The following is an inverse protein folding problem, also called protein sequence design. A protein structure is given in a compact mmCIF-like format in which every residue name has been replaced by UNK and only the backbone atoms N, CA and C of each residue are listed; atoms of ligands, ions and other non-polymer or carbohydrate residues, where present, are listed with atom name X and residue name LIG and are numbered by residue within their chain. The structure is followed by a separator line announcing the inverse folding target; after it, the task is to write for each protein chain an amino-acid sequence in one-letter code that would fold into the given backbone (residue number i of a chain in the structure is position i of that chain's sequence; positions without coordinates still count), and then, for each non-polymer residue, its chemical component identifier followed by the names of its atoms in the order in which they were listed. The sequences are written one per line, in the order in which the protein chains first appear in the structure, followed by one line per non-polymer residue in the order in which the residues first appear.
data_IF_273214051904
#
_entry.id   IF_273214051904
#
_cell.length_a   1.000
_cell.length_b   1.000
_cell.length_c   1.000
_cell.angle_alpha   90.00
_cell.angle_beta   90.00
_cell.angle_gamma   90.00
#
_symmetry.space_group_name_H-M   'P 1'
#
loop_
_entity.id
_entity.type
_entity.pdbx_description
1 polymer ?
#
# COMPACT_ATOMS: atom_id res chain seq x y z
N UNK A 1 -23.49 15.82 -19.44
CA UNK A 1 -23.20 17.37 -18.30
C UNK A 1 -21.61 16.39 -17.25
N UNK A 2 -20.61 16.56 -17.95
CA UNK A 2 -19.41 16.33 -17.60
C UNK A 2 -18.98 16.66 -16.67
N UNK A 3 -19.21 16.73 -15.31
CA UNK A 3 -18.84 17.72 -13.78
C UNK A 3 -16.94 17.42 -14.22
N UNK A 4 -16.53 18.85 -14.24
CA UNK A 4 -15.07 19.00 -14.20
C UNK A 4 -14.86 18.62 -12.80
N UNK A 5 -13.98 18.37 -12.90
CA UNK A 5 -13.22 17.46 -11.42
C UNK A 5 -12.82 19.32 -11.21
N UNK A 6 -13.38 19.59 -9.31
CA UNK A 6 -12.80 20.48 -8.41
C UNK A 6 -11.87 20.62 -8.34
N UNK A 7 -10.68 21.00 -9.31
CA UNK A 7 -9.44 21.38 -8.53
C UNK A 7 -9.24 22.56 -7.09
N UNK A 8 -9.53 21.73 -6.51
CA UNK A 8 -9.63 22.93 -4.88
C UNK A 8 -7.88 22.84 -5.00
N UNK A 9 -7.22 24.26 -4.30
CA UNK A 9 -6.26 24.31 -4.08
C UNK A 9 -6.17 22.90 -2.43
N UNK A 10 -5.48 22.46 -2.72
CA UNK A 10 -5.37 21.32 -1.63
C UNK A 10 -3.82 21.91 -0.86
N UNK A 11 -4.42 22.47 0.13
CA UNK A 11 -3.34 22.71 1.42
C UNK A 11 -2.89 21.98 1.99
N UNK A 12 -3.54 20.34 2.30
CA UNK A 12 -3.23 19.35 2.77
C UNK A 12 -3.89 17.95 2.37
N UNK A 13 -3.41 16.39 2.30
CA UNK A 13 -3.39 15.52 1.26
C UNK A 13 -3.26 14.86 2.67
N UNK A 14 -4.04 13.99 2.85
CA UNK A 14 -3.87 13.16 3.94
C UNK A 14 -4.26 11.29 3.20
N UNK A 15 -3.78 10.30 3.49
CA UNK A 15 -3.48 9.03 3.16
C UNK A 15 -3.04 8.39 4.02
N UNK A 16 -4.00 7.08 3.97
CA UNK A 16 -4.24 6.18 5.09
C UNK A 16 -3.29 5.13 4.41
N UNK A 17 -2.30 4.76 4.89
CA UNK A 17 -1.59 2.76 4.67
C UNK A 17 -2.66 2.15 5.67
N UNK A 18 -3.14 0.83 5.35
CA UNK A 18 -4.08 0.04 5.53
C UNK A 18 -3.74 -1.25 5.48
N UNK A 19 -3.42 -2.18 6.32
CA UNK A 19 -3.10 -3.65 5.94
C UNK A 19 -2.43 -4.53 7.14
N UNK A 20 -1.55 -4.80 6.87
CA UNK A 20 -1.27 -6.10 8.35
C UNK A 20 0.67 -5.93 8.40
N UNK A 21 1.19 -6.64 9.17
CA UNK A 21 2.37 -6.47 9.25
C UNK A 21 3.54 -5.92 8.37
N UNK A 22 3.23 -6.12 6.67
CA UNK A 22 3.95 -5.38 5.49
C UNK A 22 3.75 -3.64 5.49
N UNK A 23 2.60 -3.40 6.22
CA UNK A 23 2.02 -1.89 6.92
C UNK A 23 2.55 -1.41 8.07
N UNK A 24 3.00 -1.97 8.62
CA UNK A 24 3.18 -1.66 10.33
C UNK A 24 4.87 -1.70 10.21
N UNK A 25 5.63 -1.93 9.81
CA UNK A 25 7.38 -1.84 9.04
C UNK A 25 8.17 -2.39 10.28
N UNK A 26 9.17 -2.31 10.50
CA UNK A 26 10.34 -2.90 11.44
C UNK A 26 9.97 -1.88 12.67
N UNK A 27 9.97 -2.53 13.79
CA UNK A 27 9.56 -1.44 14.98
C UNK A 27 10.76 -0.93 15.71
N UNK A 28 11.87 -1.20 15.32
CA UNK A 28 13.34 -0.32 15.51
C UNK A 28 13.26 1.05 14.95
N UNK A 29 13.24 2.15 15.93
CA UNK A 29 12.84 3.80 15.84
C UNK A 29 14.62 3.91 15.73
N UNK A 30 14.76 4.18 14.39
CA UNK A 30 16.53 4.68 14.15
C UNK A 30 16.09 6.24 14.40
N UNK A 31 16.69 7.07 14.63
CA UNK A 31 16.98 8.50 15.41
C UNK A 31 17.25 9.27 14.07
N UNK A 32 17.18 8.67 12.60
CA UNK A 32 17.76 9.47 11.58
C UNK A 32 16.80 9.62 10.82
N UNK A 33 15.99 10.77 10.07
CA UNK A 33 14.82 10.47 9.17
C UNK A 33 14.81 9.93 7.76
N UNK A 34 16.21 9.45 7.37
CA UNK A 34 16.41 8.43 6.10
C UNK A 34 16.37 6.60 7.14
N UNK A 35 16.13 6.87 8.34
CA UNK A 35 15.95 5.26 8.83
C UNK A 35 14.62 4.72 8.73
N UNK A 36 13.98 5.06 7.86
CA UNK A 36 12.49 4.81 7.74
C UNK A 36 12.15 2.88 7.97
N UNK A 37 11.71 2.55 9.11
CA UNK A 37 11.28 1.32 9.29
C UNK A 37 9.87 0.83 8.58
N UNK A 38 9.35 1.71 8.26
CA UNK A 38 8.06 1.12 7.27
C UNK A 38 7.93 2.21 5.71
N UNK A 39 7.31 1.61 5.11
CA UNK A 39 6.82 2.08 3.63
C UNK A 39 6.03 3.59 3.75
N UNK A 40 5.10 3.50 4.78
CA UNK A 40 4.50 4.83 4.98
C UNK A 40 5.21 6.19 5.64
N UNK A 41 6.04 5.82 6.29
CA UNK A 41 7.27 6.90 6.69
C UNK A 41 8.10 7.47 5.90
N UNK A 42 8.52 6.72 4.73
CA UNK A 42 9.95 6.54 4.18
C UNK A 42 8.69 7.44 2.72
N UNK A 43 7.44 7.14 2.48
CA UNK A 43 6.64 7.52 1.37
C UNK A 43 6.32 9.07 1.36
N UNK A 44 5.86 9.50 3.12
CA UNK A 44 5.58 10.89 3.46
C UNK A 44 7.11 11.57 3.66
N UNK A 45 8.28 10.90 3.48
CA UNK A 45 9.09 11.42 3.41
C UNK A 45 9.39 12.06 1.77
N UNK A 46 9.86 11.22 1.09
CA UNK A 46 9.64 11.14 -0.29
C UNK A 46 8.95 12.17 -0.63
N UNK A 47 7.46 12.27 -0.76
CA UNK A 47 6.19 13.42 -0.44
C UNK A 47 6.47 15.05 -0.45
N UNK A 48 7.33 14.80 0.96
CA UNK A 48 7.22 16.18 1.40
C UNK A 48 8.69 16.67 0.64
N UNK A 49 9.37 15.71 0.44
CA UNK A 49 10.73 16.17 0.26
C UNK A 49 10.63 16.84 -1.49
N UNK A 50 9.81 16.30 -2.43
CA UNK A 50 9.47 16.65 -3.62
C UNK A 50 8.91 17.86 -3.58
N UNK A 51 7.23 17.88 -2.85
CA UNK A 51 6.73 19.55 -2.37
C UNK A 51 7.96 20.37 -2.45
N UNK A 52 8.47 20.24 -1.27
CA UNK A 52 9.83 21.10 -1.19
C UNK A 52 10.23 22.08 -1.97
N UNK A 53 10.55 21.43 -2.84
CA UNK A 53 11.04 21.65 -4.44
C UNK A 53 10.35 22.59 -5.02
N UNK A 54 9.19 22.70 -5.06
CA UNK A 54 7.89 23.33 -5.95
C UNK A 54 6.84 23.88 -4.85
N UNK A 55 6.33 23.19 -3.70
CA UNK A 55 5.55 23.93 -3.16
C UNK A 55 5.12 23.81 -1.66
N UNK A 56 6.39 24.57 -0.89
CA UNK A 56 6.02 24.42 0.72
C UNK A 56 4.97 24.72 1.56
N UNK A 57 3.62 24.81 0.71
CA UNK A 57 2.78 25.70 1.56
C UNK A 57 1.73 24.05 1.37
N UNK A 58 2.00 23.39 0.74
CA UNK A 58 1.40 21.67 0.64
C UNK A 58 2.02 20.85 1.53
N UNK A 59 1.05 20.53 2.38
CA UNK A 59 1.10 19.17 3.58
C UNK A 59 0.65 17.39 2.98
N UNK A 60 1.25 16.61 2.79
CA UNK A 60 1.25 15.08 2.35
C UNK A 60 1.53 14.45 3.91
N UNK A 61 0.36 14.34 4.75
CA UNK A 61 0.56 13.30 5.71
C UNK A 61 0.25 11.74 5.01
N UNK A 62 0.89 10.70 5.62
CA UNK A 62 0.92 9.44 5.89
C UNK A 62 0.23 8.46 6.66
N UNK A 63 -0.55 8.37 7.26
CA UNK A 63 -0.73 7.61 8.48
C UNK A 63 -1.02 5.97 8.54
N UNK A 64 -0.29 5.63 9.82
CA UNK A 64 0.14 4.37 9.41
C UNK A 64 -1.11 3.45 9.83
N UNK A 65 -1.77 2.57 9.54
CA UNK A 65 -2.57 1.83 10.23
C UNK A 65 -2.49 0.00 9.79
N UNK A 66 -1.37 -0.18 9.96
CA UNK A 66 -0.93 -1.35 9.53
C UNK A 66 -1.55 -2.34 10.98
N UNK A 67 -1.89 -3.88 11.15
CA UNK A 67 -1.96 -4.32 12.39
C UNK A 67 -1.20 -5.91 11.92
N UNK A 68 -0.19 -5.99 12.67
CA UNK A 68 0.78 -7.45 12.70
C UNK A 68 0.14 -8.85 12.80
N UNK A 69 -0.06 -9.59 11.70
CA UNK A 69 -1.09 -10.85 11.91
C UNK A 69 -2.34 -10.57 11.24
N UNK A 70 -2.92 -9.73 10.92
CA UNK A 70 -4.02 -8.91 10.29
C UNK A 70 -4.90 -9.70 8.91
N UNK A 71 -5.86 -10.33 9.38
CA UNK A 71 -6.25 -11.07 8.31
C UNK A 71 -7.37 -10.31 7.14
N UNK A 72 -7.20 -10.36 6.12
CA UNK A 72 -8.09 -9.68 5.32
C UNK A 72 -9.84 -9.25 5.91
N UNK A 73 -10.39 -10.37 6.40
CA UNK A 73 -11.81 -10.13 7.26
C UNK A 73 -11.35 -9.37 8.36
N UNK A 74 -10.58 -9.67 8.94
CA UNK A 74 -10.32 -8.50 10.21
C UNK A 74 -9.71 -7.75 9.57
N UNK A 75 -9.12 -6.48 8.25
CA UNK A 75 -8.92 -5.83 7.85
C UNK A 75 -10.18 -5.16 7.41
N UNK A 76 -11.32 -5.67 6.64
CA UNK A 76 -12.70 -5.77 6.50
C UNK A 76 -13.68 -5.06 8.07
N UNK A 77 -13.55 -5.86 8.69
CA UNK A 77 -14.36 -5.38 9.93
C UNK A 77 -13.69 -4.42 10.76
N UNK A 78 -12.94 -3.96 10.79
CA UNK A 78 -11.79 -2.96 11.43
C UNK A 78 -11.67 -1.28 10.13
N UNK A 79 -12.39 -1.33 9.34
CA UNK A 79 -12.21 0.05 8.24
C UNK A 79 -12.46 0.65 8.49
N UNK A 80 -14.26 0.96 9.10
CA UNK A 80 -14.32 2.06 9.21
C UNK A 80 -14.04 2.52 10.49
N UNK A 81 -13.30 1.99 11.27
CA UNK A 81 -12.70 2.67 12.55
C UNK A 81 -11.66 3.24 12.34
N UNK A 82 -10.87 2.33 11.64
CA UNK A 82 -9.30 2.92 11.57
C UNK A 82 -9.13 3.72 9.89
N UNK A 83 -9.54 3.78 9.39
CA UNK A 83 -9.59 4.36 8.00
C UNK A 83 -10.93 5.80 7.84
N UNK A 84 -12.22 4.95 7.84
CA UNK A 84 -12.98 5.90 7.54
C UNK A 84 -13.09 7.46 8.40
N UNK A 85 -12.96 7.04 9.88
CA UNK A 85 -12.61 8.42 10.78
C UNK A 85 -11.54 9.22 10.58
N UNK A 86 -10.74 8.56 9.96
CA UNK A 86 -9.63 9.65 9.71
C UNK A 86 -9.79 10.48 8.12
N UNK A 87 -11.17 10.19 7.97
CA UNK A 87 -11.25 11.25 6.64
C UNK A 87 -10.04 11.50 5.63
N UNK A 88 -9.28 10.40 5.14
CA UNK A 88 -8.85 10.79 4.15
C UNK A 88 -8.81 10.59 2.77
N UNK A 89 -7.96 11.53 1.74
CA UNK A 89 -8.02 11.78 0.59
C UNK A 89 -7.74 10.20 -0.36
N UNK A 90 -7.12 9.46 0.42
CA UNK A 90 -6.82 8.28 -0.64
C UNK A 90 -5.97 6.93 0.76
N UNK A 91 -6.22 5.76 0.22
CA UNK A 91 -6.34 4.58 1.20
C UNK A 91 -5.32 3.98 0.47
N UNK A 92 -4.53 3.57 0.91
CA UNK A 92 -3.03 2.36 0.42
C UNK A 92 -3.86 1.23 0.95
N UNK A 93 -4.34 0.29 0.13
CA UNK A 93 -4.53 -1.13 0.82
C UNK A 93 -3.29 -2.56 0.83
N UNK A 94 -2.76 -2.95 1.34
CA UNK A 94 -1.52 -3.83 1.41
C UNK A 94 -2.40 -5.19 1.95
N UNK A 95 -2.72 -6.27 2.23
CA UNK A 95 -3.03 -7.52 2.81
C UNK A 95 -3.80 -8.40 2.38
N UNK A 96 -3.33 -9.94 2.55
CA UNK A 96 -3.76 -11.02 2.00
C UNK A 96 -2.17 -12.06 2.51
N UNK A 97 -1.31 -11.78 3.01
CA UNK A 97 -0.23 -12.20 3.34
C UNK A 97 -0.35 -13.39 4.25
N UNK A 98 -1.02 -12.65 5.18
CA UNK A 98 -1.25 -14.01 6.36
C UNK A 98 -2.78 -14.59 5.86
N UNK A 99 -3.50 -14.63 4.97
CA UNK A 99 -4.37 -15.33 4.79
C UNK A 99 -3.82 -16.65 3.82
N UNK A 100 -3.12 -15.99 2.99
CA UNK A 100 -2.00 -17.17 2.22
C UNK A 100 -1.59 -18.06 3.36
N UNK A 101 -0.96 -17.74 4.51
CA UNK A 101 -0.01 -18.26 5.37
C UNK A 101 -1.20 -19.17 6.01
N UNK A 102 -2.13 -18.99 5.97
CA UNK A 102 -3.17 -19.81 6.51
C UNK A 102 -3.90 -20.84 5.43
N UNK A 103 -3.54 -20.56 4.20
CA UNK A 103 -4.16 -21.76 3.29
C UNK A 103 -5.45 -21.26 3.08
N UNK A 104 -5.82 -19.92 3.27
CA UNK A 104 -7.05 -19.67 2.92
C UNK A 104 -7.16 -19.48 1.05
N UNK A 105 -8.63 -19.54 0.46
CA UNK A 105 -8.61 -19.47 -0.81
C UNK A 105 -8.31 -18.13 -1.31
N UNK A 106 -7.45 -18.01 -2.20
CA UNK A 106 -7.06 -16.55 -2.66
C UNK A 106 -8.38 -16.29 -3.35
N UNK A 107 -9.14 -16.66 -3.58
CA UNK A 107 -10.88 -15.89 -4.15
C UNK A 107 -11.46 -15.19 -2.66
N UNK A 108 -11.52 -15.95 -1.49
CA UNK A 108 -12.27 -15.61 -0.27
C UNK A 108 -11.24 -14.10 -0.21
N UNK A 109 -9.99 -14.25 0.03
CA UNK A 109 -8.85 -13.17 -0.27
C UNK A 109 -9.32 -11.87 -0.87
N UNK A 110 -9.94 -12.22 -1.88
CA UNK A 110 -10.15 -11.19 -2.96
C UNK A 110 -11.45 -10.47 -2.57
N UNK A 111 -12.23 -11.24 -2.64
CA UNK A 111 -13.65 -10.56 -2.14
C UNK A 111 -13.63 -9.81 -1.00
N UNK A 112 -12.81 -10.22 0.17
CA UNK A 112 -13.46 -9.30 1.49
C UNK A 112 -11.96 -8.17 0.67
N UNK A 113 -10.79 -8.09 -0.27
CA UNK A 113 -10.26 -6.70 -0.04
C UNK A 113 -11.43 -5.99 -1.50
N UNK A 114 -12.03 -6.73 -2.17
CA UNK A 114 -12.87 -5.68 -2.81
C UNK A 114 -13.83 -5.09 -1.79
N UNK A 115 -14.94 -6.09 -0.97
CA UNK A 115 -15.28 -5.26 -0.02
C UNK A 115 -14.60 -4.16 0.20
N UNK A 116 -13.79 -4.34 0.73
CA UNK A 116 -12.55 -3.11 1.44
C UNK A 116 -12.50 -1.91 0.48
N UNK A 117 -12.43 -2.07 -0.85
CA UNK A 117 -12.28 -1.34 -1.86
C UNK A 117 -13.53 -0.32 -2.16
N UNK A 118 -14.85 -0.99 -2.29
CA UNK A 118 -16.54 -0.70 -2.14
C UNK A 118 -16.73 0.44 -1.08
N UNK A 119 -16.03 -0.47 -0.14
CA UNK A 119 -16.37 0.61 1.48
C UNK A 119 -15.86 1.94 1.17
N UNK A 120 -14.61 1.65 0.71
CA UNK A 120 -13.51 2.91 0.56
C UNK A 120 -14.05 4.09 -0.51
N UNK A 121 -15.34 3.33 -1.66
CA UNK A 121 -15.42 4.43 -2.26
C UNK A 121 -16.96 4.99 -2.21
N UNK A 122 -17.57 4.17 -1.40
CA UNK A 122 -18.56 4.88 -0.76
C UNK A 122 -18.48 5.50 0.51
N UNK A 123 -17.45 5.85 1.15
CA UNK A 123 -17.33 6.91 1.73
C UNK A 123 -16.08 7.90 0.96
N UNK A 124 -16.13 7.99 0.18
CA UNK A 124 -15.46 9.01 -1.06
C UNK A 124 -13.95 8.96 -0.72
N UNK A 125 -13.61 8.05 -0.57
CA UNK A 125 -11.88 7.88 -0.27
C UNK A 125 -11.58 7.05 -1.35
N UNK A 126 -10.43 7.49 -2.11
CA UNK A 126 -10.10 6.39 -2.98
C UNK A 126 -8.63 5.89 -3.04
N UNK A 127 -9.05 4.26 -2.84
CA UNK A 127 -8.50 3.25 -3.07
C UNK A 127 -7.82 3.07 -3.91
N UNK A 128 -6.31 2.60 -3.23
CA UNK A 128 -5.34 2.44 -3.96
C UNK A 128 -4.83 0.95 -3.67
N UNK A 129 -5.08 -0.09 -4.61
CA UNK A 129 -4.68 -1.19 -4.77
C UNK A 129 -3.66 -1.82 -4.67
N UNK A 130 -2.64 -2.45 -3.66
CA UNK A 130 -1.09 -3.29 -3.70
C UNK A 130 -1.63 -4.53 -4.41
N UNK A 131 -0.40 -4.99 -4.89
CA UNK A 131 -0.26 -6.74 -4.73
C UNK A 131 0.45 -7.20 -3.95
N UNK A 132 0.39 -8.60 -2.91
CA UNK A 132 0.99 -8.82 -1.61
C UNK A 132 2.43 -9.11 -2.67
N UNK A 133 4.00 -8.94 -1.89
CA UNK A 133 4.99 -9.19 -1.89
C UNK A 133 5.11 -10.90 -2.08
N UNK A 134 6.03 -11.52 -2.66
CA UNK A 134 6.42 -12.80 -2.95
C UNK A 134 7.20 -13.01 -1.43
N UNK A 135 7.81 -14.08 -1.42
CA UNK A 135 7.92 -15.13 -0.39
C UNK A 135 9.68 -15.43 -0.57
N UNK A 136 10.22 -16.00 0.66
CA UNK A 136 11.30 -16.36 0.36
C UNK A 136 11.62 -17.62 1.05
N UNK A 137 11.84 -18.84 0.81
CA UNK A 137 12.36 -20.29 1.65
C UNK A 137 10.80 -20.84 1.93
N UNK A 138 9.61 -20.55 1.03
CA UNK A 138 8.64 -21.22 1.03
C UNK A 138 7.52 -21.14 -0.11
N UNK A 139 8.29 -21.97 -1.02
CA UNK A 139 8.07 -21.47 -2.75
C UNK A 139 6.49 -22.12 -2.88
N UNK A 140 5.71 -23.16 -2.06
CA UNK A 140 4.79 -23.63 -2.12
C UNK A 140 3.69 -22.62 -1.93
N UNK A 141 3.84 -21.24 -1.22
CA UNK A 141 3.01 -20.23 -1.24
C UNK A 141 3.36 -18.82 -2.27
N UNK A 142 4.41 -19.51 -3.25
CA UNK A 142 4.37 -18.24 -4.29
C UNK A 142 2.79 -18.66 -5.52
N UNK A 143 2.53 -19.71 -5.88
CA UNK A 143 1.65 -19.94 -6.82
C UNK A 143 0.35 -18.94 -6.32
N UNK A 144 0.16 -19.48 -5.15
CA UNK A 144 -1.78 -18.88 -4.38
C UNK A 144 -1.13 -17.07 -4.67
N UNK A 145 0.01 -16.90 -4.15
CA UNK A 145 0.12 -15.51 -3.71
C UNK A 145 -0.17 -14.60 -5.56
N UNK A 146 0.52 -15.41 -6.25
CA UNK A 146 0.52 -14.73 -7.90
C UNK A 146 -1.02 -14.94 -8.95
N UNK A 147 -2.01 -16.09 -7.58
CA UNK A 147 -3.08 -16.04 -8.57
C UNK A 147 -4.07 -15.04 -7.49
N UNK A 148 -4.03 -14.57 -5.88
CA UNK A 148 -4.11 -13.68 -5.45
C UNK A 148 -3.90 -12.29 -6.28
N UNK A 149 -2.95 -11.86 -6.56
CA UNK A 149 -2.30 -10.83 -6.80
C UNK A 149 -2.96 -10.59 -8.59
N UNK A 150 -3.09 -11.80 -9.06
CA UNK A 150 -4.08 -11.44 -10.91
C UNK A 150 -5.73 -11.06 -9.98
N UNK A 151 -6.58 -11.55 -8.98
CA UNK A 151 -7.53 -11.11 -8.92
C UNK A 151 -7.19 -9.74 -8.33
N UNK A 152 -6.43 -9.55 -7.41
CA UNK A 152 -6.28 -7.93 -6.54
C UNK A 152 -6.31 -6.82 -8.14
N UNK A 153 -5.41 -7.28 -9.55
CA UNK A 153 -5.28 -6.35 -10.22
C UNK A 153 -7.12 -6.25 -10.95
N UNK A 154 -7.57 -7.68 -10.84
CA UNK A 154 -8.73 -7.62 -11.94
C UNK A 154 -9.82 -6.29 -10.93
N UNK A 155 -10.09 -6.98 -10.40
CA UNK A 155 -10.90 -6.27 -8.98
C UNK A 155 -10.51 -4.97 -9.40
N UNK A 156 -9.17 -4.00 -9.11
CA UNK A 156 -9.03 -3.19 -9.41
C UNK A 156 -9.30 -2.02 -11.13
N UNK A 157 -9.31 -2.87 -11.71
CA UNK A 157 -9.64 -2.48 -12.94
C UNK A 157 -10.77 -2.34 -13.02
N UNK A 158 -11.68 -3.35 -12.93
CA UNK A 158 -13.29 -3.20 -12.22
C UNK A 158 -14.01 -2.02 -11.97
N UNK A 159 -13.01 -1.54 -11.13
CA UNK A 159 -13.54 -0.49 -10.23
C UNK A 159 -13.25 0.93 -10.79
N UNK A 160 -11.82 0.52 -11.89
CA UNK A 160 -10.60 1.87 -12.33
C UNK A 160 -9.94 2.59 -11.23
N UNK A 161 -9.83 1.84 -10.25
CA UNK A 161 -9.08 2.07 -9.02
C UNK A 161 -7.48 2.01 -9.99
N UNK A 162 -6.18 2.49 -8.98
CA UNK A 162 -4.81 2.64 -9.20
C UNK A 162 -4.58 1.02 -8.67
N UNK A 163 -3.70 0.32 -9.52
CA UNK A 163 -3.11 -0.67 -9.16
C UNK A 163 -1.58 -0.67 -8.77
N UNK A 164 -1.07 -1.35 -7.91
CA UNK A 164 0.87 -1.08 -7.50
C UNK A 164 1.25 -2.62 -7.18
N UNK A 165 1.95 -2.67 -8.50
CA UNK A 165 2.52 -4.37 -8.36
C UNK A 165 4.22 -4.30 -7.02
N UNK A 166 3.25 -4.30 -5.92
CA UNK A 166 4.10 -4.61 -5.14
C UNK A 166 5.30 -6.10 -5.28
N UNK A 167 4.62 -6.84 -5.78
CA UNK A 167 5.50 -8.55 -6.07
C UNK A 167 6.17 -7.95 -7.10
N UNK A 168 5.77 -7.79 -8.19
CA UNK A 168 7.28 -7.85 -9.14
C UNK A 168 8.38 -6.27 -8.84
N UNK A 169 7.88 -5.50 -7.68
CA UNK A 169 8.71 -4.15 -7.11
C UNK A 169 9.75 -5.09 -6.34
N UNK A 170 9.38 -6.03 -5.75
CA UNK A 170 10.33 -6.66 -4.62
C UNK A 170 10.77 -8.13 -4.89
N UNK A 171 10.11 -8.58 -5.60
CA UNK A 171 10.57 -10.10 -6.67
C UNK A 171 11.69 -10.30 -6.91
N UNK A 172 12.78 -11.33 -7.04
CA UNK A 172 13.44 -11.44 -7.73
C UNK A 172 13.04 -12.12 -9.25
N UNK A 173 13.19 -11.68 -10.46
CA UNK A 173 12.40 -11.72 -11.59
C UNK A 173 12.55 -13.28 -12.13
N UNK A 174 13.80 -13.60 -11.82
CA UNK A 174 14.25 -15.45 -12.43
C UNK A 174 13.46 -16.34 -11.45
N UNK A 175 13.29 -16.27 -10.21
CA UNK A 175 12.61 -16.85 -9.63
C UNK A 175 11.19 -16.54 -8.70
N UNK A 176 10.46 -15.57 -8.90
CA UNK A 176 9.44 -15.14 -8.08
C UNK A 176 9.87 -15.20 -6.86
N UNK A 177 11.12 -15.60 -5.93
CA UNK A 177 10.79 -15.46 -4.88
C UNK A 177 10.80 -13.78 -4.09
N UNK A 178 10.77 -13.49 -2.91
CA UNK A 178 11.28 -12.17 -2.52
C UNK A 178 12.45 -12.41 -2.35
N UNK A 179 13.26 -11.03 -3.33
CA UNK A 179 14.52 -10.98 -3.06
C UNK A 179 15.51 -10.91 -2.29
N UNK A 180 16.30 -11.65 -1.88
CA UNK A 180 17.48 -12.02 -0.16
C UNK A 180 17.69 -10.58 -0.19
N UNK A 181 17.79 -9.36 -1.05
CA UNK A 181 18.46 -8.00 -0.18
C UNK A 181 17.35 -7.37 0.09
N UNK A 182 15.53 -7.44 0.07
CA UNK A 182 14.77 -7.10 0.89
C UNK A 182 13.90 -7.62 1.85
N UNK A 183 14.56 -8.93 2.05
CA UNK A 183 13.80 -10.02 3.06
C UNK A 183 14.68 -9.46 4.44
N UNK A 184 14.09 -9.60 5.09
CA UNK A 184 14.31 -9.53 6.85
C UNK A 184 14.86 -11.33 7.22
N UNK A 185 13.16 -12.19 7.47
CA UNK A 185 13.08 -13.27 7.62
C UNK A 185 12.66 -14.52 6.70
N UNK A 186 12.60 -14.30 5.26
CA UNK A 186 11.72 -14.47 4.05
C UNK A 186 10.15 -14.25 4.01
N UNK A 187 10.01 -13.21 4.69
CA UNK A 187 8.53 -12.94 4.97
C UNK A 187 8.31 -11.34 5.12
N UNK A 188 8.98 -10.83 6.29
CA UNK A 188 8.78 -9.28 6.13
C UNK A 188 10.08 -8.96 5.49
N UNK A 189 10.05 -7.26 5.57
CA UNK A 189 11.27 -7.10 4.40
C UNK A 189 11.97 -6.32 5.52
N UNK A 190 13.29 -6.31 5.10
CA UNK A 190 14.09 -5.59 5.89
C UNK A 190 14.09 -4.03 5.10
N UNK A 191 14.56 -3.19 6.39
CA UNK A 191 14.59 -1.56 6.07
C UNK A 191 14.81 -1.12 4.50
N UNK A 192 15.99 -2.34 3.34
CA UNK A 192 15.90 -1.34 2.01
C UNK A 192 14.65 -1.94 1.35
N UNK A 193 13.70 -2.86 1.68
CA UNK A 193 12.40 -3.93 1.48
C UNK A 193 11.69 -2.90 1.36
N UNK A 194 11.01 -1.74 2.20
CA UNK A 194 10.18 -0.80 3.12
C UNK A 194 10.86 0.28 1.91
N UNK A 195 11.97 0.90 2.12
CA UNK A 195 12.61 1.80 1.20
C UNK A 195 12.08 1.61 -0.41
N UNK A 196 12.25 0.26 -1.11
CA UNK A 196 11.94 0.11 -2.31
C UNK A 196 10.54 -0.04 -1.93
N UNK A 197 9.53 -0.08 -1.73
CA UNK A 197 8.07 -0.31 -1.95
C UNK A 197 7.66 1.13 -1.47
N UNK A 198 8.44 1.91 -0.60
CA UNK A 198 8.03 3.56 -0.68
C UNK A 198 8.06 3.95 -2.23
N UNK A 199 9.66 4.09 -2.72
CA UNK A 199 9.86 4.69 -4.01
C UNK A 199 9.45 4.54 -4.81
N UNK A 200 8.78 3.05 -4.96
CA UNK A 200 7.92 2.64 -5.86
C UNK A 200 6.99 3.12 -5.98
N UNK A 201 5.89 3.57 -4.91
CA UNK A 201 4.31 3.67 -4.73
C UNK A 201 4.75 5.10 -5.28
N UNK A 202 5.86 5.73 -4.61
CA UNK A 202 6.38 6.88 -5.07
C UNK A 202 6.20 7.17 -6.44
N UNK A 203 7.01 6.83 -6.80
CA UNK A 203 7.87 7.14 -8.31
C UNK A 203 6.47 6.34 -9.60
N UNK A 204 5.31 5.81 -8.95
CA UNK A 204 4.46 4.67 -10.11
C UNK A 204 2.82 5.52 -9.50
N UNK A 205 2.75 6.19 -8.74
CA UNK A 205 1.68 6.51 -8.66
C UNK A 205 1.64 8.10 -7.78
N UNK A 206 1.99 8.51 -6.68
CA UNK A 206 2.62 9.69 -5.67
C UNK A 206 2.83 10.84 -6.23
N UNK A 207 3.50 10.65 -7.23
CA UNK A 207 4.63 11.78 -7.98
C UNK A 207 3.41 12.40 -9.04
N UNK A 208 3.33 11.59 -9.80
CA UNK A 208 2.22 12.21 -10.92
C UNK A 208 1.17 12.78 -10.30
N UNK A 209 0.77 12.24 -8.91
CA UNK A 209 -0.71 12.98 -8.49
C UNK A 209 -0.15 14.27 -7.95
N UNK A 210 0.79 14.49 -7.17
CA UNK A 210 1.38 15.81 -6.35
C UNK A 210 2.08 16.81 -7.26
N UNK A 211 2.49 16.65 -8.91
CA UNK A 211 2.80 17.53 -9.99
C UNK A 211 1.66 17.74 -10.62
N UNK A 212 0.65 17.04 -10.59
CA UNK A 212 -0.94 17.82 -11.13
C UNK A 212 -1.28 19.13 -10.02
N UNK A 213 -0.85 19.04 -8.48
CA UNK A 213 -1.18 19.83 -7.54
C UNK A 213 -0.35 21.45 -7.36
N UNK A 214 0.98 21.28 -7.92
CA UNK A 214 1.92 21.50 -8.28
C UNK A 214 2.33 23.14 -9.98
N UNK A 215 1.19 22.32 -10.28
CA UNK A 215 0.79 23.23 -11.52
C UNK A 215 -0.42 24.32 -11.20
#
# INVERSE_FOLDING_TARGET
MTRSPITKPIAAMKIVAFGDSLTVGESELGSDPEEYASYPGYLEFLAQRHLGKHRSDVKVSVVNRGVCGDLTSGMLRRFSRDVVVEKPDYVIILGGTNDIGWLMDPAMIADNLSMIYDAALDAGIVPIACTVPSILGLDELIPPRSRLNRMIRTEAEKRSIASLDLFAATADSETNRLSEQYSADGLHLNMKGYRQIGQYIFDNWLRALLDKYAQ
#
